data_IF_698934258157
#
_entry.id   IF_698934258157
#
_cell.length_a   1.000
_cell.length_b   1.000
_cell.length_c   1.000
_cell.angle_alpha   90.00
_cell.angle_beta   90.00
_cell.angle_gamma   90.00
#
_symmetry.space_group_name_H-M   'P 1'
#
loop_
_entity.id
_entity.type
_entity.pdbx_description
1 polymer ?
#
# COMPACT_ATOMS: atom_id res chain seq x y z
N UNK A 1 -16.32 -20.44 -6.73
CA UNK A 1 -17.03 -21.64 -6.71
C UNK A 1 -16.89 -23.14 -5.76
N UNK A 2 -16.06 -23.18 -5.15
CA UNK A 2 -15.36 -24.50 -4.69
C UNK A 2 -16.89 -25.39 -3.76
N UNK A 3 -18.17 -25.10 -3.81
CA UNK A 3 -18.98 -25.49 -3.39
C UNK A 3 -20.25 -25.40 -3.95
N UNK A 4 -20.25 -24.90 -4.83
CA UNK A 4 -21.45 -24.44 -6.00
C UNK A 4 -22.61 -25.42 -5.71
N UNK A 5 -22.25 -26.54 -6.56
CA UNK A 5 -23.07 -28.09 -6.74
C UNK A 5 -23.70 -28.55 -5.48
N UNK A 6 -23.19 -28.17 -4.01
CA UNK A 6 -23.92 -28.67 -2.96
C UNK A 6 -23.88 -27.99 -1.91
N UNK A 7 -24.27 -27.05 -2.17
CA UNK A 7 -24.74 -25.73 -1.41
C UNK A 7 -26.44 -25.97 -0.89
N UNK A 8 -26.46 -26.04 0.45
CA UNK A 8 -27.82 -26.51 1.01
C UNK A 8 -28.08 -28.09 1.46
N UNK A 9 -27.22 -28.74 0.19
CA UNK A 9 -27.45 -30.31 0.63
C UNK A 9 -26.85 -30.72 1.77
N UNK A 10 -27.59 -31.98 2.49
CA UNK A 10 -27.13 -32.60 3.82
C UNK A 10 -26.06 -33.49 3.17
N UNK A 11 -25.27 -33.72 3.64
CA UNK A 11 -23.71 -34.79 3.33
C UNK A 11 -23.55 -35.91 4.41
N UNK A 12 -23.34 -36.36 4.45
CA UNK A 12 -23.02 -37.73 5.45
C UNK A 12 -21.56 -38.18 5.26
N UNK A 13 -20.98 -37.60 6.30
CA UNK A 13 -19.20 -38.02 5.85
C UNK A 13 -19.18 -39.45 7.06
N UNK A 14 -18.30 -40.50 6.50
CA UNK A 14 -18.12 -41.67 6.87
C UNK A 14 -16.99 -41.21 7.51
N UNK A 15 -16.11 -40.83 8.16
CA UNK A 15 -14.73 -40.30 9.16
C UNK A 15 -14.75 -41.93 9.56
N UNK A 16 -13.51 -42.72 9.31
CA UNK A 16 -12.59 -43.28 10.02
C UNK A 16 -11.71 -43.12 10.79
N UNK A 17 -11.70 -43.23 12.05
CA UNK A 17 -10.06 -42.90 12.95
C UNK A 17 -9.33 -43.79 13.19
N UNK A 18 -8.17 -42.84 12.17
CA UNK A 18 -6.98 -44.13 11.90
C UNK A 18 -6.13 -44.08 13.25
N UNK A 19 -5.61 -43.20 13.84
CA UNK A 19 -5.06 -42.67 14.57
C UNK A 19 -5.40 -41.67 16.03
N UNK A 20 -5.08 -41.56 17.38
CA UNK A 20 -5.48 -40.31 18.26
C UNK A 20 -3.62 -40.18 18.67
N UNK A 21 -3.65 -39.13 18.46
CA UNK A 21 -2.15 -38.56 18.79
C UNK A 21 -2.14 -37.53 19.85
N UNK A 22 -1.59 -37.48 20.93
CA UNK A 22 -1.45 -36.20 22.33
C UNK A 22 -0.81 -35.90 21.83
N UNK A 23 -1.06 -34.25 21.55
CA UNK A 23 0.40 -32.89 21.61
C UNK A 23 1.07 -33.06 23.00
N UNK A 24 2.29 -33.23 23.28
CA UNK A 24 3.03 -33.03 24.31
C UNK A 24 3.74 -32.12 23.89
N UNK A 25 3.53 -31.20 24.61
CA UNK A 25 3.92 -29.77 24.92
C UNK A 25 5.95 -30.11 25.08
N UNK A 26 6.35 -29.58 24.53
CA UNK A 26 8.21 -29.75 24.05
C UNK A 26 8.46 -29.08 25.18
N UNK A 27 9.57 -29.85 25.94
CA UNK A 27 10.86 -29.03 27.37
C UNK A 27 11.32 -27.38 26.87
N UNK A 28 11.52 -26.64 26.91
CA UNK A 28 12.61 -25.61 26.87
C UNK A 28 14.15 -25.60 26.89
N UNK A 29 14.33 -26.70 25.81
CA UNK A 29 16.33 -27.32 26.20
C UNK A 29 17.08 -26.41 24.95
N UNK A 30 17.95 -27.06 24.84
CA UNK A 30 19.06 -26.64 23.81
C UNK A 30 18.18 -27.41 22.21
N UNK A 31 17.74 -28.13 22.55
CA UNK A 31 17.62 -28.59 20.85
C UNK A 31 16.14 -27.63 20.23
N UNK A 32 15.23 -27.76 21.11
CA UNK A 32 14.32 -26.38 21.29
C UNK A 32 14.45 -25.06 20.21
N UNK A 33 15.07 -24.58 21.90
CA UNK A 33 16.17 -23.31 20.82
C UNK A 33 17.19 -23.70 19.93
N UNK A 34 17.40 -24.45 19.84
CA UNK A 34 18.27 -25.03 18.24
C UNK A 34 17.21 -24.17 16.94
N UNK A 35 16.19 -24.93 17.55
CA UNK A 35 15.23 -24.90 16.09
C UNK A 35 14.72 -23.45 15.86
N UNK A 36 14.69 -22.18 17.00
CA UNK A 36 14.03 -20.84 16.94
C UNK A 36 15.35 -19.96 16.14
N UNK A 37 16.68 -20.96 16.41
CA UNK A 37 18.31 -20.06 16.62
C UNK A 37 18.38 -19.30 17.60
N UNK A 38 17.60 -19.51 18.50
CA UNK A 38 18.40 -18.77 20.00
C UNK A 38 18.99 -19.68 21.09
N UNK A 39 20.01 -19.34 22.25
CA UNK A 39 20.72 -20.04 23.02
C UNK A 39 19.97 -20.19 23.94
N UNK A 40 19.33 -19.51 24.69
CA UNK A 40 18.08 -19.86 25.79
C UNK A 40 16.93 -19.13 25.60
N UNK A 41 15.75 -19.19 26.60
CA UNK A 41 14.79 -18.73 27.44
C UNK A 41 14.48 -17.01 27.16
N UNK A 42 15.59 -16.86 28.00
CA UNK A 42 15.51 -15.14 27.60
C UNK A 42 15.93 -14.59 26.38
N UNK A 43 16.75 -15.35 25.01
CA UNK A 43 16.55 -14.94 23.84
C UNK A 43 15.35 -15.02 22.88
N UNK A 44 14.93 -16.20 23.89
CA UNK A 44 13.48 -16.24 23.36
C UNK A 44 12.05 -15.36 23.33
N UNK A 45 12.42 -15.42 24.72
CA UNK A 45 11.40 -14.47 25.04
C UNK A 45 11.59 -12.72 24.40
N UNK A 46 12.92 -12.33 24.63
CA UNK A 46 12.68 -11.11 23.30
C UNK A 46 12.90 -11.43 22.38
N UNK A 47 13.01 -12.24 21.53
CA UNK A 47 12.79 -12.36 19.66
C UNK A 47 11.10 -12.44 19.70
N UNK A 48 10.45 -12.74 20.49
CA UNK A 48 8.87 -13.19 20.57
C UNK A 48 8.35 -11.60 20.94
N UNK A 49 8.69 -11.25 22.23
CA UNK A 49 8.15 -9.95 22.91
C UNK A 49 8.88 -8.91 21.16
N UNK A 50 10.21 -8.70 20.32
CA UNK A 50 10.34 -7.85 19.46
C UNK A 50 9.56 -7.96 18.43
N UNK A 51 8.92 -9.71 17.96
CA UNK A 51 7.75 -9.66 17.20
C UNK A 51 6.69 -9.54 17.21
N UNK A 52 6.02 -9.35 18.53
CA UNK A 52 4.81 -9.04 19.06
C UNK A 52 4.47 -7.68 19.00
N UNK A 53 6.00 -6.86 19.39
CA UNK A 53 5.90 -5.14 19.51
C UNK A 53 5.86 -4.68 17.93
N UNK A 54 6.70 -5.18 16.85
CA UNK A 54 6.63 -5.17 15.39
C UNK A 54 5.32 -5.27 14.98
N UNK A 55 4.78 -6.43 15.45
CA UNK A 55 3.23 -6.74 14.68
C UNK A 55 2.25 -5.84 15.25
N UNK A 56 2.19 -5.26 17.11
CA UNK A 56 1.55 -4.29 16.96
C UNK A 56 1.43 -3.29 16.71
N UNK A 57 3.09 -2.48 16.06
CA UNK A 57 3.22 -1.08 15.93
C UNK A 57 2.82 -0.95 14.43
N UNK A 58 2.91 -1.82 13.75
CA UNK A 58 1.78 -2.18 12.36
C UNK A 58 0.76 -2.07 12.00
N UNK A 59 0.34 -3.03 12.99
CA UNK A 59 -1.33 -2.83 13.35
C UNK A 59 -1.67 -1.49 13.65
N UNK A 60 -0.69 -0.93 14.52
CA UNK A 60 -1.53 0.79 14.65
C UNK A 60 -1.75 1.57 13.77
N UNK A 61 -0.23 1.33 13.32
CA UNK A 61 0.09 2.22 11.84
C UNK A 61 -0.70 2.26 10.73
N UNK A 62 -1.27 1.00 10.72
CA UNK A 62 -1.99 0.66 9.84
C UNK A 62 -3.68 1.47 10.07
N UNK A 63 -4.29 1.50 10.75
CA UNK A 63 -5.56 1.88 11.61
C UNK A 63 -5.17 3.17 11.62
N UNK A 64 -4.09 3.74 12.43
CA UNK A 64 -3.60 5.22 12.06
C UNK A 64 -3.88 5.54 10.42
N UNK A 65 -3.32 5.46 9.77
CA UNK A 65 -3.03 5.67 8.30
C UNK A 65 -4.19 6.25 7.72
N UNK A 66 -5.62 4.92 8.12
CA UNK A 66 -6.89 4.92 7.64
C UNK A 66 -7.72 5.98 8.30
N UNK A 67 -7.60 6.47 9.73
CA UNK A 67 -8.10 7.23 10.60
C UNK A 67 -7.18 8.43 10.23
N UNK A 68 -6.05 9.09 10.09
CA UNK A 68 -5.75 10.28 9.78
C UNK A 68 -6.42 10.65 8.29
N UNK A 69 -6.28 9.83 7.40
CA UNK A 69 -6.48 10.04 5.63
C UNK A 69 -8.14 10.49 5.65
N UNK A 70 -9.01 9.69 6.79
CA UNK A 70 -10.23 10.28 6.60
C UNK A 70 -10.43 11.42 7.31
N UNK A 71 -9.66 12.05 8.45
CA UNK A 71 -9.62 13.07 9.16
C UNK A 71 -9.01 14.30 8.47
N UNK A 72 -8.15 13.67 7.72
CA UNK A 72 -7.41 15.23 6.99
C UNK A 72 -8.65 15.53 5.58
N UNK A 73 -9.18 14.56 5.15
CA UNK A 73 -9.93 15.10 4.11
C UNK A 73 -11.16 15.73 4.38
N UNK A 74 -11.72 15.39 5.61
CA UNK A 74 -12.74 16.07 6.68
C UNK A 74 -12.48 17.32 7.07
N UNK A 75 -11.21 17.94 7.33
CA UNK A 75 -10.92 18.56 8.07
C UNK A 75 -10.70 20.00 7.25
N UNK A 76 -10.26 19.88 6.11
CA UNK A 76 -9.96 20.49 5.01
C UNK A 76 -11.04 20.09 3.66
N UNK A 77 -12.10 20.89 3.71
CA UNK A 77 -13.01 20.40 2.98
C UNK A 77 -13.79 21.62 2.01
N UNK A 78 -13.19 22.90 2.76
CA UNK A 78 -13.30 24.25 2.09
C UNK A 78 -12.97 25.21 0.96
N UNK A 79 -11.55 23.99 0.89
CA UNK A 79 -11.21 24.22 -0.84
C UNK A 79 -12.15 23.96 -1.78
N UNK A 80 -11.89 23.92 -3.31
CA UNK A 80 -12.57 23.97 -4.10
C UNK A 80 -11.58 23.08 -5.26
N UNK A 81 -11.98 22.15 -5.82
CA UNK A 81 -11.15 21.28 -7.02
C UNK A 81 -11.18 21.99 -8.26
N UNK A 82 -10.15 21.81 -9.10
CA UNK A 82 -9.98 21.90 -10.45
C UNK A 82 -11.35 21.17 -11.18
N UNK A 83 -12.40 22.13 -11.79
CA UNK A 83 -13.39 21.33 -12.56
C UNK A 83 -12.32 20.22 -13.34
N UNK A 84 -11.40 20.73 -14.30
CA UNK A 84 -11.29 19.53 -14.91
C UNK A 84 -10.35 18.15 -14.82
N UNK A 85 -10.29 18.21 -13.40
CA UNK A 85 -9.72 17.18 -12.69
C UNK A 85 -10.74 16.40 -12.33
N UNK A 86 -12.00 17.13 -11.79
CA UNK A 86 -12.71 16.33 -11.06
C UNK A 86 -13.21 16.03 -12.69
N UNK A 87 -13.79 16.35 -13.59
CA UNK A 87 -14.38 15.91 -14.91
C UNK A 87 -13.62 14.43 -15.52
N UNK A 88 -12.33 14.49 -15.65
CA UNK A 88 -11.42 13.69 -15.60
C UNK A 88 -11.66 12.28 -14.59
N UNK A 89 -11.46 12.75 -13.34
CA UNK A 89 -11.77 11.56 -12.60
C UNK A 89 -13.48 10.96 -12.66
N UNK A 90 -14.38 11.57 -12.94
CA UNK A 90 -16.14 11.29 -13.59
C UNK A 90 -15.61 10.19 -14.81
N UNK A 91 -14.84 10.81 -15.60
CA UNK A 91 -14.87 9.73 -16.63
C UNK A 91 -14.22 8.64 -16.44
N UNK A 92 -13.14 8.37 -15.44
CA UNK A 92 -12.53 7.12 -15.27
C UNK A 92 -13.87 6.18 -14.00
N UNK A 93 -13.88 6.59 -13.67
CA UNK A 93 -15.56 6.10 -12.82
C UNK A 93 -16.53 5.68 -13.58
N UNK A 94 -16.90 6.32 -14.62
CA UNK A 94 -17.57 6.11 -15.45
C UNK A 94 -17.26 5.17 -16.40
N UNK A 95 -16.03 4.88 -17.10
CA UNK A 95 -15.56 3.89 -17.40
C UNK A 95 -15.24 2.58 -17.23
N UNK A 96 -14.77 2.43 -15.54
CA UNK A 96 -14.81 1.37 -14.59
C UNK A 96 -16.48 0.98 -14.41
N UNK A 97 -16.97 1.68 -14.15
CA UNK A 97 -18.63 1.08 -13.79
C UNK A 97 -19.13 0.25 -15.97
N UNK A 98 -18.84 1.01 -15.95
CA UNK A 98 -18.94 0.16 -18.04
C UNK A 98 -18.40 -1.29 -17.88
N UNK A 99 -17.31 -1.45 -17.51
CA UNK A 99 -16.65 -2.34 -17.67
C UNK A 99 -17.20 -3.10 -16.51
N UNK A 100 -17.15 -2.96 -15.23
CA UNK A 100 -18.27 -4.19 -14.21
C UNK A 100 -19.36 -4.41 -14.69
N UNK A 101 -20.10 -3.59 -15.38
CA UNK A 101 -21.74 -3.58 -16.51
C UNK A 101 -21.70 -4.75 -17.38
N UNK A 102 -20.77 -4.75 -18.01
CA UNK A 102 -20.00 -5.76 -19.03
C UNK A 102 -19.91 -6.79 -19.10
N UNK A 103 -19.51 -7.01 -17.64
CA UNK A 103 -18.63 -8.67 -16.90
C UNK A 103 -19.68 -8.91 -16.25
N UNK A 104 -21.00 -8.13 -15.47
CA UNK A 104 -22.17 -8.59 -14.34
C UNK A 104 -23.57 -7.88 -14.93
N UNK A 105 -24.13 -8.83 -14.70
CA UNK A 105 -25.78 -8.20 -14.63
C UNK A 105 -25.92 -7.33 -13.69
N UNK A 106 -25.88 -5.97 -13.48
CA UNK A 106 -25.82 -5.49 -12.31
C UNK A 106 -27.04 -4.69 -12.45
N UNK A 107 -28.48 -4.19 -11.35
CA UNK A 107 -29.58 -3.66 -11.89
C UNK A 107 -29.02 -2.20 -11.80
N UNK A 108 -29.77 -1.53 -12.84
CA UNK A 108 -29.66 0.19 -13.19
C UNK A 108 -29.59 1.25 -11.77
N UNK A 109 -30.27 0.21 -10.73
CA UNK A 109 -30.24 1.32 -9.31
C UNK A 109 -28.89 0.76 -8.87
N UNK A 110 -28.44 0.09 -8.27
CA UNK A 110 -26.96 -0.80 -8.23
C UNK A 110 -26.01 0.47 -8.70
N UNK A 111 -25.96 -0.04 -10.36
CA UNK A 111 -25.45 1.34 -10.90
C UNK A 111 -25.17 2.64 -10.68
N UNK A 112 -26.54 3.21 -10.78
CA UNK A 112 -26.62 4.50 -9.94
C UNK A 112 -25.80 4.76 -8.28
N UNK A 113 -25.99 3.72 -7.77
CA UNK A 113 -25.19 4.00 -6.23
C UNK A 113 -23.79 3.77 -6.39
N UNK A 114 -23.29 2.98 -7.55
CA UNK A 114 -22.24 2.85 -7.54
C UNK A 114 -21.18 4.16 -8.22
N UNK A 115 -22.03 4.99 -9.22
CA UNK A 115 -21.62 5.68 -9.49
C UNK A 115 -21.50 6.87 -8.58
N UNK A 116 -22.48 7.41 -8.02
CA UNK A 116 -22.86 8.39 -6.70
C UNK A 116 -21.18 8.12 -5.80
N UNK A 117 -21.21 6.88 -5.31
CA UNK A 117 -20.63 5.97 -4.02
C UNK A 117 -19.21 6.39 -4.66
N UNK A 118 -18.57 6.30 -6.78
CA UNK A 118 -17.26 6.40 -7.51
C UNK A 118 -17.12 7.84 -7.28
N UNK A 119 -17.89 8.89 -7.55
CA UNK A 119 -17.51 10.36 -8.19
C UNK A 119 -17.22 10.79 -6.47
N UNK A 120 -17.96 10.26 -5.46
CA UNK A 120 -17.87 11.06 -3.92
C UNK A 120 -16.36 10.42 -3.69
N UNK A 121 -15.76 9.20 -3.90
CA UNK A 121 -14.81 8.72 -3.71
C UNK A 121 -13.87 9.75 -4.28
N UNK A 122 -13.74 9.80 -5.61
CA UNK A 122 -12.97 10.36 -6.21
C UNK A 122 -12.45 11.92 -6.36
N UNK A 123 -13.63 12.21 -5.83
CA UNK A 123 -13.73 13.99 -5.37
C UNK A 123 -12.76 13.82 -3.60
N UNK A 124 -13.33 12.50 -3.34
CA UNK A 124 -12.50 12.59 -1.33
C UNK A 124 -10.75 12.53 -2.05
N UNK A 125 -10.59 11.47 -2.66
CA UNK A 125 -9.12 11.10 -3.45
C UNK A 125 -8.14 12.32 -4.24
N UNK A 126 -8.93 13.11 -4.82
CA UNK A 126 -8.20 13.69 -5.51
C UNK A 126 -8.35 15.12 -4.15
N UNK A 127 -8.81 15.13 -3.29
CA UNK A 127 -8.82 16.43 -2.12
C UNK A 127 -7.65 15.69 -1.41
N UNK A 128 -7.59 14.41 -1.22
CA UNK A 128 -6.38 14.01 -0.49
C UNK A 128 -4.90 14.11 -1.03
N UNK A 129 -4.94 14.18 -1.98
CA UNK A 129 -3.85 14.21 -2.84
C UNK A 129 -3.11 15.69 -2.66
N UNK A 130 -3.79 16.46 -3.27
CA UNK A 130 -3.69 18.10 -2.92
C UNK A 130 -3.03 18.29 -1.66
N UNK A 131 -3.85 17.70 -0.57
CA UNK A 131 -3.23 18.06 0.48
C UNK A 131 -2.07 17.28 1.36
N UNK A 132 -1.84 16.09 1.06
CA UNK A 132 -0.45 15.33 0.82
C UNK A 132 0.59 15.50 0.18
N UNK A 133 0.16 16.19 -1.26
CA UNK A 133 1.34 16.72 -2.10
C UNK A 133 1.70 18.60 -1.66
N UNK A 134 0.89 19.36 -0.84
CA UNK A 134 1.09 20.42 -0.07
C UNK A 134 2.22 20.31 1.03
N UNK A 135 1.89 19.16 2.14
CA UNK A 135 2.42 18.72 3.01
C UNK A 135 3.77 18.45 2.74
N UNK A 136 4.10 17.34 1.52
CA UNK A 136 5.28 17.21 1.14
C UNK A 136 5.98 18.44 0.48
N UNK A 137 5.38 19.41 -0.21
CA UNK A 137 6.26 20.56 -1.02
C UNK A 137 6.81 21.25 0.37
N UNK A 138 6.11 21.35 1.46
CA UNK A 138 5.88 22.71 2.96
C UNK A 138 7.22 21.62 4.08
N UNK A 139 7.22 20.52 3.45
CA UNK A 139 7.70 19.41 4.41
C UNK A 139 9.30 19.20 3.53
N UNK A 140 9.59 19.59 2.07
CA UNK A 140 10.76 19.27 1.15
C UNK A 140 10.80 17.99 1.34
N UNK A 141 10.10 16.96 1.65
CA UNK A 141 9.82 15.66 1.57
C UNK A 141 10.43 14.80 0.12
N UNK A 142 11.71 14.18 0.58
CA UNK A 142 12.42 13.64 -0.48
C UNK A 142 12.24 12.32 -0.61
N UNK A 143 11.70 11.56 -1.49
CA UNK A 143 11.14 10.08 -1.96
C UNK A 143 12.38 9.66 -2.49
N UNK A 144 12.10 8.24 -2.35
CA UNK A 144 13.35 7.28 -2.81
C UNK A 144 12.47 6.66 -4.08
N UNK A 145 12.92 7.65 -5.30
CA UNK A 145 12.26 6.78 -7.12
C UNK A 145 12.76 5.03 -6.95
N UNK A 146 13.45 4.67 -6.33
CA UNK A 146 13.56 3.52 -6.51
C UNK A 146 12.69 2.33 -5.77
N UNK A 147 11.71 2.97 -4.79
CA UNK A 147 10.45 2.16 -4.05
C UNK A 147 9.52 2.29 -5.41
N UNK A 148 9.06 3.44 -6.24
CA UNK A 148 8.61 3.18 -7.48
C UNK A 148 9.24 2.16 -8.53
N UNK A 149 9.95 2.13 -8.96
CA UNK A 149 11.19 1.54 -9.90
C UNK A 149 10.73 0.12 -9.12
N UNK A 150 11.08 -0.48 -8.22
CA UNK A 150 11.09 -1.52 -7.53
C UNK A 150 9.50 -2.35 -7.67
N UNK A 151 8.55 -1.54 -7.32
CA UNK A 151 7.28 -2.23 -7.56
C UNK A 151 6.57 -2.23 -8.98
N UNK A 152 7.34 -1.31 -10.14
CA UNK A 152 6.81 -0.75 -11.12
C UNK A 152 7.29 -2.54 -12.07
N UNK A 153 8.87 -2.51 -11.86
CA UNK A 153 9.21 -4.36 -12.14
C UNK A 153 8.59 -4.76 -11.86
N UNK A 154 8.39 -5.47 -10.04
CA UNK A 154 7.67 -6.62 -9.76
C UNK A 154 5.81 -6.11 -10.45
N UNK A 155 5.58 -5.22 -11.09
CA UNK A 155 3.95 -5.20 -11.68
C UNK A 155 4.11 -6.55 -12.99
N UNK A 156 5.43 -5.55 -14.16
CA UNK A 156 5.80 -6.30 -14.78
C UNK A 156 6.04 -7.62 -15.25
N UNK A 157 6.60 -8.04 -14.03
CA UNK A 157 7.05 -9.55 -13.76
C UNK A 157 5.81 -10.23 -13.66
N UNK A 158 4.98 -9.83 -12.92
CA UNK A 158 3.94 -10.58 -12.10
C UNK A 158 2.77 -10.66 -14.05
N UNK A 159 2.89 -9.37 -14.97
CA UNK A 159 2.36 -9.66 -15.50
C UNK A 159 2.98 -10.45 -16.93
N UNK A 160 3.91 -10.81 -16.86
CA UNK A 160 5.08 -11.60 -18.32
C UNK A 160 5.26 -10.25 -19.01
N UNK A 161 5.58 -9.13 -18.84
CA UNK A 161 6.03 -8.15 -19.31
C UNK A 161 7.52 -7.48 -19.02
N UNK A 162 8.32 -7.25 -20.12
CA UNK A 162 9.43 -6.68 -19.86
C UNK A 162 9.69 -5.25 -19.38
N UNK A 163 9.96 -4.64 -18.23
CA UNK A 163 9.94 -3.92 -17.68
C UNK A 163 10.43 -2.47 -18.39
N UNK A 164 11.61 -3.08 -19.04
CA UNK A 164 12.41 -2.18 -20.28
C UNK A 164 11.58 -1.71 -21.47
N UNK A 165 10.78 -2.67 -21.70
CA UNK A 165 9.92 -2.56 -22.73
C UNK A 165 8.72 -1.86 -22.47
N UNK A 166 8.32 -2.07 -21.07
CA UNK A 166 6.62 -1.37 -20.22
C UNK A 166 6.98 -0.13 -20.32
N UNK A 167 7.86 0.78 -20.11
CA UNK A 167 8.41 1.41 -19.72
C UNK A 167 8.63 2.79 -20.94
N UNK A 168 8.85 1.94 -22.21
CA UNK A 168 8.79 2.43 -23.23
C UNK A 168 7.55 2.97 -24.09
N UNK A 169 6.31 2.45 -23.50
CA UNK A 169 5.18 2.63 -24.06
C UNK A 169 4.31 3.93 -23.45
N UNK A 170 3.43 4.22 -23.97
CA UNK A 170 2.55 5.29 -23.38
C UNK A 170 2.05 5.15 -22.46
N UNK A 171 1.43 3.53 -21.72
CA UNK A 171 0.57 2.95 -20.94
C UNK A 171 1.61 2.62 -19.73
N UNK A 172 2.69 2.33 -20.14
CA UNK A 172 3.70 2.10 -18.80
C UNK A 172 4.59 3.02 -18.72
N UNK A 173 4.40 4.00 -19.49
CA UNK A 173 4.48 5.55 -18.66
C UNK A 173 3.45 6.23 -17.56
N UNK A 174 2.41 5.99 -18.19
CA UNK A 174 1.28 6.63 -17.19
C UNK A 174 1.01 5.72 -15.91
N UNK A 175 1.39 4.24 -15.95
CA UNK A 175 1.49 3.42 -15.32
C UNK A 175 2.79 3.70 -14.12
N UNK A 176 4.09 3.84 -14.48
CA UNK A 176 5.01 4.43 -13.81
C UNK A 176 5.05 5.84 -12.88
N UNK A 177 4.11 6.77 -13.80
CA UNK A 177 3.77 7.95 -13.36
C UNK A 177 2.73 7.82 -12.15
N UNK A 178 1.36 7.19 -12.56
CA UNK A 178 0.71 7.13 -11.01
C UNK A 178 1.45 5.91 -9.65
N UNK A 179 2.25 5.16 -10.58
CA UNK A 179 3.13 4.28 -8.93
C UNK A 179 4.17 5.50 -8.00
N UNK A 180 4.82 6.48 -8.80
CA UNK A 180 5.55 7.36 -8.54
C UNK A 180 4.23 8.23 -7.48
N UNK A 181 3.55 9.04 -7.83
CA UNK A 181 2.59 9.97 -7.47
C UNK A 181 1.70 8.96 -6.17
N UNK A 182 1.27 8.10 -6.02
CA UNK A 182 0.91 7.13 -4.87
C UNK A 182 2.15 6.98 -3.72
N UNK A 183 2.94 6.63 -4.05
CA UNK A 183 4.02 5.86 -3.45
C UNK A 183 4.57 7.62 -2.66
N UNK A 184 4.22 8.30 -3.05
CA UNK A 184 5.01 10.09 -2.84
C UNK A 184 3.57 10.26 -1.73
N UNK A 185 2.38 10.21 -2.22
CA UNK A 185 1.01 10.48 -1.20
C UNK A 185 1.56 9.38 0.29
N UNK A 186 1.82 7.96 -0.18
CA UNK A 186 1.73 7.38 1.07
C UNK A 186 2.97 7.34 2.00
N UNK A 187 4.07 8.05 0.89
CA UNK A 187 5.52 8.30 2.43
C UNK A 187 5.16 9.65 3.12
N UNK A 188 4.21 10.45 2.56
CA UNK A 188 3.74 11.76 2.96
C UNK A 188 2.53 11.71 4.44
N UNK A 189 2.03 10.63 3.98
CA UNK A 189 0.98 10.26 5.11
C UNK A 189 1.80 9.39 6.00
N UNK A 190 2.76 8.25 5.57
CA UNK A 190 3.54 7.72 6.76
C UNK A 190 4.28 8.75 7.37
N UNK A 191 4.55 10.05 6.93
CA UNK A 191 5.23 11.11 7.66
C UNK A 191 4.38 11.76 8.95
N UNK A 192 3.17 12.06 8.43
CA UNK A 192 1.97 12.12 9.60
C UNK A 192 2.11 11.83 10.17
N UNK A 193 1.68 10.31 10.08
CA UNK A 193 1.48 9.17 11.16
C UNK A 193 2.54 9.20 12.04
N UNK A 194 4.44 9.10 11.88
CA UNK A 194 4.77 9.05 12.45
C UNK A 194 5.37 10.10 13.58
N UNK A 195 4.54 11.69 12.99
CA UNK A 195 4.41 12.59 14.07
C UNK A 195 3.98 12.23 15.04
N UNK A 196 2.88 11.20 14.85
CA UNK A 196 1.64 11.23 16.21
C UNK A 196 1.97 9.99 17.39
N UNK A 197 3.03 9.22 16.56
CA UNK A 197 3.57 8.29 17.55
C UNK A 197 5.04 9.33 18.01
N UNK A 198 5.29 10.14 17.66
CA UNK A 198 6.44 10.47 18.72
C UNK A 198 7.72 10.28 17.88
N UNK A 199 7.42 9.28 17.16
CA UNK A 199 8.77 9.10 16.05
C UNK A 199 10.01 10.01 15.55
N UNK A 200 11.28 10.31 15.51
CA UNK A 200 12.08 11.18 15.24
C UNK A 200 12.01 12.07 13.97
N UNK A 201 12.12 12.59 14.55
CA UNK A 201 11.75 13.08 12.77
C UNK A 201 13.12 13.23 11.92
N UNK A 202 13.34 12.16 10.88
CA UNK A 202 14.37 12.65 10.12
C UNK A 202 14.64 14.08 9.25
N UNK A 203 15.31 15.10 10.16
CA UNK A 203 16.02 16.70 9.47
C UNK A 203 16.37 15.73 7.83
N UNK A 204 16.22 16.24 7.18
CA UNK A 204 16.86 15.66 6.28
C UNK A 204 17.90 17.06 5.83
N UNK A 205 19.51 16.70 5.95
CA UNK A 205 20.55 17.49 5.78
C UNK A 205 20.87 16.99 4.69
N UNK A 206 20.55 18.08 3.74
CA UNK A 206 20.99 17.70 2.26
C UNK A 206 22.62 17.45 1.91
N UNK A 207 22.42 15.82 2.24
CA UNK A 207 23.87 15.51 1.08
C UNK A 207 24.21 16.22 0.43
N UNK A 208 25.39 16.92 0.42
CA UNK A 208 25.91 17.12 -0.65
C UNK A 208 26.81 16.39 -1.45
N UNK A 209 26.08 15.92 -2.32
CA UNK A 209 26.99 15.24 -3.38
C UNK A 209 28.34 15.96 -3.73
N UNK A 210 29.24 15.70 -3.36
CA UNK A 210 30.51 16.26 -4.30
C UNK A 210 30.58 15.63 -5.18
N UNK A 211 30.25 16.35 -6.38
CA UNK A 211 30.40 16.15 -7.82
C UNK A 211 32.52 15.94 -8.08
N UNK A 212 32.67 14.83 -7.71
CA UNK A 212 33.84 14.46 -8.28
C UNK A 212 34.18 14.96 -9.42
N UNK A 213 34.53 15.94 -9.80
CA UNK A 213 34.97 16.36 -11.04
C UNK A 213 35.99 15.82 -11.90
N UNK A 214 35.43 14.70 -12.59
CA UNK A 214 36.37 14.09 -13.93
C UNK A 214 36.98 15.42 -14.53
N UNK A 215 38.03 14.98 -15.51
CA UNK A 215 38.94 16.40 -15.65
C UNK A 215 38.38 16.69 -17.25
N UNK A 216 36.58 16.42 -17.29
CA UNK A 216 36.42 16.86 -18.75
C UNK A 216 34.69 17.17 -19.01
N UNK A 217 34.25 17.87 -17.68
CA UNK A 217 33.28 18.90 -17.85
C UNK A 217 33.90 20.24 -17.97
N UNK A 218 33.71 20.31 -19.54
CA UNK A 218 33.72 21.44 -19.92
C UNK A 218 32.07 22.31 -20.15
N UNK A 219 31.73 22.89 -19.29
CA UNK A 219 30.31 23.80 -19.25
C UNK A 219 30.83 25.04 -18.79
N UNK A 220 31.31 26.29 -19.46
CA UNK A 220 30.94 27.89 -18.89
C UNK A 220 30.22 28.44 -18.29
N UNK A 221 30.37 28.94 -17.05
CA UNK A 221 29.90 29.72 -16.44
C UNK A 221 28.84 30.56 -16.86
#
# INVERSE_FOLDING_TARGET
>A
ERFGENAGKKANFKIQLAEISIVKRPELDLEFFKKYGVEDEKELKEKVGESITSRKKAELQSEYRIAVRAQLSALYDEFDLPQELMDFEQEQVQKELDKMSGEKEITEEEKEKKKQEGFDNAKMDLRMKFILDSISEHEELKFDENEAAREFVGLAQITGQSPDELIQSPFGRDMYQRIIIRKQGDATLDRVVARVFGDAIEENVPETHEHVHDENCDHNH
#
